data_IF_131069261359
#
_entry.id   IF_131069261359
#
_cell.length_a   1.000
_cell.length_b   1.000
_cell.length_c   1.000
_cell.angle_alpha   90.00
_cell.angle_beta   90.00
_cell.angle_gamma   90.00
#
_symmetry.space_group_name_H-M   'P 1'
#
loop_
_entity.id
_entity.type
_entity.pdbx_description
1 polymer ?
#
# COMPACT_ATOMS: atom_id res chain seq x y z
N UNK A 1 -10.52 -0.37 9.56
CA UNK A 1 -11.55 0.34 8.60
C UNK A 1 -12.41 -0.87 7.78
N UNK A 2 -13.42 -1.01 7.78
CA UNK A 2 -14.33 -0.97 5.90
C UNK A 2 -14.55 0.49 5.15
N UNK A 3 -13.92 0.13 3.95
CA UNK A 3 -13.99 1.17 3.43
C UNK A 3 -15.50 1.63 1.95
N UNK A 4 -15.53 2.79 1.64
CA UNK A 4 -16.77 2.89 0.82
C UNK A 4 -16.90 2.13 -0.09
N UNK A 5 -15.68 1.57 -1.16
CA UNK A 5 -15.62 0.19 -2.00
C UNK A 5 -16.09 -1.05 -1.45
N UNK A 6 -16.48 -0.87 -0.16
CA UNK A 6 -16.65 -2.14 0.81
C UNK A 6 -15.40 -2.97 1.02
N UNK A 7 -14.18 -2.95 0.60
CA UNK A 7 -13.19 -3.42 0.96
C UNK A 7 -12.79 -3.40 2.22
N UNK A 8 -11.78 -4.06 2.91
CA UNK A 8 -11.33 -3.91 4.35
C UNK A 8 -9.55 -4.07 4.33
N UNK A 9 -9.18 -3.84 2.91
CA UNK A 9 -7.79 -3.51 2.68
C UNK A 9 -7.39 -2.87 1.20
N UNK A 10 -6.44 -2.76 0.90
CA UNK A 10 -5.77 -2.46 0.03
C UNK A 10 -4.64 -3.15 -0.64
N UNK A 11 -3.98 -2.74 -1.77
CA UNK A 11 -2.86 -3.69 -2.07
C UNK A 11 -1.84 -2.89 -2.54
N UNK A 12 -0.50 -3.35 -2.84
CA UNK A 12 1.05 -3.04 -3.61
C UNK A 12 0.26 -3.18 -4.98
N UNK A 13 0.84 -2.13 -5.57
CA UNK A 13 0.86 -1.78 -6.98
C UNK A 13 2.17 -1.65 -7.43
N UNK A 14 2.93 -2.18 -8.54
CA UNK A 14 4.39 -1.88 -9.43
C UNK A 14 3.52 -1.10 -10.60
N UNK A 15 4.02 -0.18 -10.95
CA UNK A 15 4.24 0.57 -11.97
C UNK A 15 5.50 1.08 -12.98
N UNK A 16 5.14 1.26 -14.49
CA UNK A 16 6.27 2.15 -15.24
C UNK A 16 4.92 2.81 -15.59
N UNK A 17 6.13 3.57 -16.38
CA UNK A 17 5.86 4.72 -17.75
C UNK A 17 4.43 3.88 -18.91
N UNK A 18 3.49 4.09 -19.38
CA UNK A 18 3.04 3.93 -20.42
C UNK A 18 3.68 3.67 -21.57
N UNK A 19 4.47 4.71 -21.89
CA UNK A 19 5.36 4.54 -23.27
C UNK A 19 6.91 3.79 -23.36
N UNK A 20 6.83 2.58 -21.94
CA UNK A 20 7.98 2.23 -21.97
C UNK A 20 7.42 0.31 -22.53
N UNK A 21 8.59 0.01 -22.74
CA UNK A 21 8.10 -2.03 -23.46
C UNK A 21 8.19 -2.69 -22.33
N UNK A 22 7.89 -2.51 -20.72
CA UNK A 22 8.02 -3.04 -20.03
C UNK A 22 6.34 -3.55 -19.44
N UNK A 23 5.53 -4.69 -19.55
CA UNK A 23 4.54 -4.92 -19.31
C UNK A 23 4.23 -6.08 -18.25
N UNK A 24 5.82 -6.86 -17.94
CA UNK A 24 5.35 -7.87 -17.06
C UNK A 24 6.84 -7.64 -15.72
N UNK A 25 6.67 -8.62 -14.56
CA UNK A 25 7.62 -8.53 -13.61
C UNK A 25 8.78 -8.89 -14.35
N UNK A 26 8.60 -10.14 -15.53
CA UNK A 26 10.00 -10.47 -16.02
C UNK A 26 10.69 -9.43 -16.67
N UNK A 27 9.77 -8.13 -17.21
CA UNK A 27 10.69 -6.90 -17.78
C UNK A 27 11.38 -6.11 -17.18
N UNK A 28 11.13 -6.66 -15.90
CA UNK A 28 11.84 -5.53 -14.80
C UNK A 28 13.44 -6.11 -14.68
N UNK A 29 13.84 -7.18 -15.24
CA UNK A 29 14.93 -7.57 -15.18
C UNK A 29 16.15 -6.60 -15.70
N UNK A 30 17.11 -6.11 -14.68
CA UNK A 30 17.90 -5.29 -15.30
C UNK A 30 17.39 -3.76 -15.55
N UNK A 31 16.55 -3.22 -15.13
CA UNK A 31 15.54 -2.02 -14.67
C UNK A 31 15.95 -1.80 -13.64
N UNK A 32 15.63 -0.46 -13.34
CA UNK A 32 15.94 0.30 -12.13
C UNK A 32 14.23 0.49 -11.48
N UNK A 33 14.22 0.15 -9.91
CA UNK A 33 13.15 0.42 -9.32
C UNK A 33 13.28 1.17 -8.37
N UNK A 34 12.00 2.23 -7.84
CA UNK A 34 12.30 2.99 -6.99
C UNK A 34 11.25 2.13 -6.04
N UNK A 35 11.41 2.08 -4.74
CA UNK A 35 10.70 1.84 -3.36
C UNK A 35 9.96 3.29 -2.82
N UNK A 36 9.02 3.03 -2.08
CA UNK A 36 8.52 4.23 -1.50
C UNK A 36 9.40 4.73 -0.40
N UNK A 37 9.40 3.92 0.66
CA UNK A 37 9.95 3.90 2.15
C UNK A 37 10.63 2.53 2.66
N UNK A 38 11.96 2.63 2.77
CA UNK A 38 12.04 1.33 3.75
C UNK A 38 11.60 0.08 5.12
N UNK A 39 10.18 1.25 5.36
CA UNK A 39 9.22 0.49 6.01
C UNK A 39 7.83 0.63 5.88
N UNK A 40 7.33 1.05 4.50
CA UNK A 40 6.15 0.88 4.09
C UNK A 40 5.90 -0.71 2.99
N UNK A 41 4.51 -1.12 4.01
CA UNK A 41 3.91 -1.87 3.91
C UNK A 41 4.26 -2.34 1.98
N UNK A 42 3.14 -1.69 1.94
CA UNK A 42 2.82 -1.62 0.07
C UNK A 42 3.90 -1.07 -0.79
N UNK A 43 4.78 0.20 -0.12
CA UNK A 43 6.10 0.94 -1.32
C UNK A 43 7.66 -0.20 -1.38
N UNK A 44 7.05 -1.29 -0.24
CA UNK A 44 8.65 -1.81 -0.57
C UNK A 44 8.26 -3.04 0.26
N UNK A 45 7.91 -3.64 1.61
CA UNK A 45 7.91 -4.73 2.04
C UNK A 45 6.66 -6.06 1.78
N UNK A 46 5.58 -5.97 1.27
CA UNK A 46 4.83 -6.68 0.30
C UNK A 46 5.50 -6.72 -0.93
N UNK A 47 5.35 -6.20 -1.97
CA UNK A 47 6.46 -6.72 -3.15
C UNK A 47 7.76 -6.63 -3.01
N UNK A 48 8.53 -6.71 -2.44
CA UNK A 48 9.74 -7.17 -2.07
C UNK A 48 9.61 -8.94 -1.78
N UNK A 49 8.50 -9.29 -0.88
CA UNK A 49 8.78 -10.20 -0.23
C UNK A 49 8.03 -11.33 -1.45
N UNK A 50 6.48 -10.96 -2.24
CA UNK A 50 6.31 -11.44 -3.05
C UNK A 50 7.17 -11.41 -4.27
N UNK A 51 8.22 -10.61 -4.82
CA UNK A 51 9.06 -11.32 -5.52
C UNK A 51 10.00 -12.40 -4.92
N UNK A 52 10.36 -13.08 -4.12
CA UNK A 52 10.98 -13.61 -3.44
C UNK A 52 10.13 -14.77 -3.52
N UNK A 53 8.69 -14.59 -3.20
CA UNK A 53 8.12 -15.78 -3.42
C UNK A 53 8.08 -16.34 -4.94
N UNK A 54 8.08 -15.51 -5.64
CA UNK A 54 8.52 -15.59 -7.14
C UNK A 54 9.79 -16.44 -7.79
N UNK A 55 10.80 -16.12 -6.63
CA UNK A 55 11.84 -16.96 -7.12
C UNK A 55 12.61 -15.66 -7.29
N UNK A 56 12.60 -14.30 -7.30
CA UNK A 56 13.16 -13.52 -7.65
C UNK A 56 13.87 -12.77 -6.57
N UNK A 57 15.10 -12.71 -6.78
CA UNK A 57 15.80 -11.65 -5.60
C UNK A 57 15.98 -10.68 -6.23
N UNK A 58 15.69 -9.46 -5.40
CA UNK A 58 15.74 -7.87 -6.21
C UNK A 58 16.79 -7.36 -6.19
N UNK A 59 17.91 -7.30 -5.45
CA UNK A 59 19.11 -7.20 -5.34
C UNK A 59 19.68 -7.93 -6.43
N UNK A 60 19.58 -8.35 -7.20
CA UNK A 60 20.21 -9.55 -8.69
C UNK A 60 19.53 -8.88 -9.46
N UNK A 61 18.25 -8.57 -9.70
CA UNK A 61 17.39 -9.18 -10.42
C UNK A 61 17.10 -7.51 -11.17
N UNK A 62 17.02 -6.29 -10.19
CA UNK A 62 17.43 -4.87 -10.47
C UNK A 62 18.80 -4.79 -11.13
N UNK A 63 19.09 -3.64 -11.75
CA UNK A 63 20.29 -3.24 -11.82
C UNK A 63 20.62 -2.03 -10.69
N UNK A 64 19.33 -1.35 -10.53
CA UNK A 64 19.25 -0.79 -8.98
C UNK A 64 18.38 -0.42 -8.54
N UNK A 65 18.01 -0.45 -6.93
CA UNK A 65 16.99 0.26 -6.26
C UNK A 65 17.18 1.10 -5.90
N UNK A 66 16.18 2.18 -4.94
CA UNK A 66 16.47 2.86 -4.06
C UNK A 66 14.92 3.48 -4.03
N UNK A 67 15.17 4.08 -2.72
CA UNK A 67 13.93 4.92 -1.69
C UNK A 67 14.06 6.33 -1.76
N UNK A 68 12.84 6.37 -2.50
CA UNK A 68 11.95 7.97 -2.66
C UNK A 68 11.87 8.95 -2.07
N UNK A 69 11.28 8.50 -1.03
CA UNK A 69 10.91 9.19 0.23
C UNK A 69 9.67 9.10 0.62
N UNK A 70 8.94 8.34 -0.52
CA UNK A 70 7.15 8.38 0.11
C UNK A 70 6.66 8.05 -1.50
N UNK A 71 5.67 7.86 -1.24
CA UNK A 71 4.65 6.80 -2.40
C UNK A 71 4.37 7.79 -3.55
N UNK A 72 4.21 9.33 -3.30
CA UNK A 72 4.41 10.17 -4.31
C UNK A 72 5.46 10.85 -5.22
N UNK A 73 6.30 10.55 -4.18
CA UNK A 73 7.86 10.52 -4.34
C UNK A 73 8.24 9.72 -5.97
N UNK A 74 7.73 8.21 -5.32
CA UNK A 74 7.72 6.83 -6.25
C UNK A 74 7.58 6.97 -7.18
N UNK A 75 6.21 7.49 -7.29
CA UNK A 75 5.78 8.10 -8.81
C UNK A 75 5.92 9.16 -9.72
N UNK A 76 6.61 9.96 -9.14
CA UNK A 76 7.38 11.10 -10.04
C UNK A 76 8.28 11.21 -10.24
N UNK A 77 9.28 9.97 -9.37
CA UNK A 77 10.63 9.79 -10.14
C UNK A 77 10.52 8.94 -11.69
N UNK A 78 9.46 7.52 -11.29
CA UNK A 78 9.12 6.81 -12.79
C UNK A 78 9.02 8.04 -13.53
N UNK A 79 7.72 9.08 -13.56
CA UNK A 79 7.23 9.96 -14.51
C UNK A 79 8.63 10.96 -14.90
N UNK A 80 9.04 10.89 -13.94
CA UNK A 80 10.70 11.82 -14.73
C UNK A 80 11.68 11.04 -15.48
N UNK A 81 11.67 9.78 -15.74
CA UNK A 81 12.80 8.65 -15.90
C UNK A 81 13.90 8.38 -14.82
N UNK A 82 13.78 8.87 -13.50
CA UNK A 82 14.96 8.42 -13.16
C UNK A 82 14.87 6.74 -12.61
N UNK A 83 13.80 6.78 -12.28
CA UNK A 83 13.72 5.05 -12.02
C UNK A 83 12.60 4.64 -13.64
N UNK A 84 12.87 3.21 -13.78
CA UNK A 84 11.89 2.47 -14.66
C UNK A 84 10.62 2.26 -14.46
N UNK A 85 10.53 1.77 -13.33
CA UNK A 85 9.53 1.44 -12.38
C UNK A 85 9.31 1.54 -10.92
N UNK A 86 8.26 2.17 -10.28
CA UNK A 86 8.31 2.33 -8.78
C UNK A 86 6.88 1.27 -8.19
N UNK A 87 7.04 1.18 -6.90
CA UNK A 87 5.58 0.60 -6.19
C UNK A 87 4.91 1.37 -5.32
N UNK A 88 3.69 1.82 -5.02
CA UNK A 88 2.85 2.03 -4.53
C UNK A 88 1.33 1.62 -3.38
N UNK A 89 0.98 1.69 -3.33
CA UNK A 89 -0.53 1.47 -2.99
C UNK A 89 -1.83 2.01 -3.56
N UNK A 90 -2.75 0.85 -4.22
CA UNK A 90 -3.92 1.14 -4.13
C UNK A 90 -5.09 0.43 -3.82
N UNK A 91 -6.59 0.75 -3.98
CA UNK A 91 -6.86 -0.18 -3.74
C UNK A 91 -7.39 -1.52 -4.16
N UNK A 92 -7.28 -1.41 -5.03
CA UNK A 92 -7.39 -2.68 -6.44
C UNK A 92 -8.76 -2.92 -6.58
N UNK A 93 -9.59 -1.99 -5.97
CA UNK A 93 -10.97 -1.59 -6.47
C UNK A 93 -11.58 -0.51 -7.85
N UNK A 94 -12.17 -0.75 -8.49
CA UNK A 94 -13.01 0.50 -9.39
C UNK A 94 -11.72 0.30 -11.03
N UNK A 95 -11.75 1.17 -11.51
CA UNK A 95 -11.13 1.67 -13.05
C UNK A 95 -9.94 2.05 -13.01
N UNK A 96 -9.01 0.88 -13.21
CA UNK A 96 -7.55 1.57 -13.37
C UNK A 96 -7.58 2.77 -13.95
N UNK A 97 -7.96 3.26 -15.08
CA UNK A 97 -7.76 4.59 -15.38
C UNK A 97 -7.75 5.53 -15.02
N UNK A 98 -8.74 5.39 -13.70
CA UNK A 98 -9.24 6.77 -12.30
C UNK A 98 -8.46 6.28 -11.50
N UNK A 99 -7.31 5.57 -11.44
CA UNK A 99 -6.13 5.30 -10.40
C UNK A 99 -7.13 4.50 -9.44
N UNK A 100 -7.73 3.71 -9.97
CA UNK A 100 -8.65 2.68 -8.89
C UNK A 100 -9.59 4.11 -8.28
N UNK A 101 -10.28 3.22 -7.31
CA UNK A 101 -11.29 4.09 -6.59
C UNK A 101 -10.85 5.02 -5.40
N UNK A 102 -9.94 4.43 -4.54
CA UNK A 102 -8.59 4.96 -3.82
C UNK A 102 -7.31 4.52 -3.41
N UNK A 103 -6.14 4.94 -3.33
CA UNK A 103 -4.67 5.09 -3.51
C UNK A 103 -3.83 6.28 -4.09
N UNK A 104 -2.60 5.93 -3.68
CA UNK A 104 -2.06 6.80 -4.20
C UNK A 104 -1.79 7.48 -5.48
N UNK A 105 -2.40 6.49 -6.25
CA UNK A 105 -2.23 7.27 -7.89
C UNK A 105 -3.63 7.81 -7.85
N UNK A 106 -4.81 7.35 -7.38
CA UNK A 106 -6.11 8.41 -7.40
C UNK A 106 -5.96 9.59 -6.64
N UNK A 107 -5.16 9.60 -5.83
CA UNK A 107 -4.71 10.62 -4.75
C UNK A 107 -4.24 11.90 -5.59
N UNK A 108 -2.95 11.38 -6.22
CA UNK A 108 -2.26 12.13 -7.30
C UNK A 108 -3.28 12.89 -8.45
N UNK A 109 -4.68 11.62 -9.09
CA UNK A 109 -5.07 12.52 -10.26
C UNK A 109 -5.99 13.53 -9.48
N UNK A 110 -6.34 13.25 -8.50
CA UNK A 110 -7.37 14.43 -7.70
C UNK A 110 -6.77 15.82 -6.99
N UNK A 111 -5.19 15.74 -7.71
CA UNK A 111 -4.54 17.17 -7.02
C UNK A 111 -4.04 17.36 -8.40
N UNK A 112 -4.01 16.44 -9.30
CA UNK A 112 -4.10 17.08 -10.93
C UNK A 112 -2.19 16.87 -10.95
N UNK A 113 -1.67 15.84 -10.33
CA UNK A 113 -0.08 15.52 -10.24
C UNK A 113 -0.35 14.47 -11.64
N UNK A 114 -0.68 13.91 -11.77
CA UNK A 114 -1.08 12.55 -12.84
C UNK A 114 -2.05 11.98 -13.57
N UNK A 115 -2.15 11.70 -14.66
CA UNK A 115 -2.83 11.05 -15.67
C UNK A 115 -2.01 9.79 -15.38
N UNK A 116 -3.44 8.70 -15.62
CA UNK A 116 -3.55 7.45 -15.74
C UNK A 116 -2.98 6.93 -17.12
N UNK A 117 -3.13 8.11 -18.24
CA UNK A 117 -2.81 7.52 -19.37
C UNK A 117 -1.13 7.63 -19.21
N UNK A 118 -0.29 8.37 -18.19
CA UNK A 118 1.20 8.59 -18.62
C UNK A 118 1.68 7.00 -17.75
N UNK A 119 1.09 6.43 -17.03
CA UNK A 119 1.78 5.56 -16.39
C UNK A 119 0.14 3.92 -16.60
N UNK A 120 1.54 2.39 -16.58
CA UNK A 120 0.86 1.41 -16.55
C UNK A 120 1.16 0.71 -15.39
N UNK A 121 0.02 0.18 -14.74
CA UNK A 121 -0.07 -0.71 -13.21
C UNK A 121 0.70 -2.31 -14.06
N UNK A 122 1.36 -2.79 -13.76
CA UNK A 122 2.00 -4.20 -14.66
C UNK A 122 1.63 -5.63 -13.58
N UNK A 123 1.18 -4.89 -12.07
CA UNK A 123 1.47 -5.92 -11.08
C UNK A 123 0.55 -5.25 -10.36
N UNK A 124 -0.23 -6.41 -9.29
CA UNK A 124 -1.04 -6.14 -7.96
C UNK A 124 -0.58 -7.11 -7.27
N UNK A 125 -0.38 -6.71 -5.73
CA UNK A 125 -0.26 -7.83 -4.58
C UNK A 125 -1.79 -8.46 -3.91
N UNK A 126 -1.64 -9.59 -3.34
CA UNK A 126 -2.71 -9.98 -2.66
C UNK A 126 -3.06 -8.82 -1.71
N UNK A 127 -3.94 -8.78 -1.22
CA UNK A 127 -4.99 -7.97 -0.13
C UNK A 127 -4.15 -8.06 0.95
N UNK A 128 -3.77 -6.88 1.40
CA UNK A 128 -2.84 -6.03 2.62
C UNK A 128 -4.42 -5.60 3.57
N UNK A 129 -4.74 -6.16 4.84
CA UNK A 129 -5.44 -5.75 5.64
C UNK A 129 -5.58 -3.99 6.05
N UNK A 130 -6.10 -2.78 6.06
CA UNK A 130 -5.93 -2.18 6.57
C UNK A 130 -5.45 -1.53 8.21
N UNK A 131 -4.61 -0.62 8.20
CA UNK A 131 -3.69 -0.85 9.53
C UNK A 131 -4.69 -0.19 10.67
N UNK A 132 -4.52 -0.79 11.92
CA UNK A 132 -5.48 -1.11 12.75
C UNK A 132 -5.23 -0.19 13.72
N UNK A 133 -6.11 0.67 14.28
CA UNK A 133 -6.06 1.49 15.67
C UNK A 133 -5.34 0.47 16.57
N UNK A 134 -4.85 0.62 17.64
CA UNK A 134 -4.17 0.01 18.50
C UNK A 134 -4.46 0.45 19.72
N UNK A 135 -4.12 -0.51 20.70
CA UNK A 135 -4.75 0.12 22.28
C UNK A 135 -3.56 -0.77 23.25
N UNK A 136 -2.92 -0.17 23.95
CA UNK A 136 -2.08 -0.31 24.92
C UNK A 136 -2.98 -1.98 25.50
N UNK A 137 -1.73 -2.89 25.51
CA UNK A 137 -2.30 -3.96 26.46
C UNK A 137 -2.40 -4.24 27.73
N UNK A 138 -1.71 -3.25 28.53
CA UNK A 138 -1.57 -2.81 30.13
C UNK A 138 -2.84 -2.24 30.44
N UNK A 139 -3.38 -1.52 29.67
CA UNK A 139 -5.28 -1.22 30.29
C UNK A 139 -5.98 -1.84 30.76
N UNK A 140 -6.54 -1.00 31.79
CA UNK A 140 -8.05 -2.21 32.30
C UNK A 140 -8.70 -2.51 31.15
N UNK A 141 -9.42 -3.65 31.15
CA UNK A 141 -10.22 -4.51 30.59
C UNK A 141 -11.59 -3.77 30.10
N UNK A 142 -11.91 -3.12 31.12
CA UNK A 142 -12.92 -2.39 30.91
C UNK A 142 -13.37 -1.36 30.20
N UNK A 143 -12.26 -0.19 30.35
CA UNK A 143 -11.57 0.90 29.16
C UNK A 143 -11.37 0.33 28.11
N UNK A 144 -10.90 -0.78 27.79
CA UNK A 144 -10.31 -1.28 26.45
C UNK A 144 -11.25 -1.70 25.54
N UNK A 145 -12.77 -1.92 26.53
CA UNK A 145 -14.06 -2.44 25.64
C UNK A 145 -14.66 -1.26 25.23
N UNK A 146 -14.92 -0.23 26.35
CA UNK A 146 -15.64 0.87 25.81
C UNK A 146 -14.90 1.74 25.08
N UNK A 147 -13.45 1.84 24.95
CA UNK A 147 -12.81 2.28 23.75
C UNK A 147 -13.22 1.42 22.16
N UNK A 148 -13.29 0.06 22.07
CA UNK A 148 -14.13 -0.40 21.44
C UNK A 148 -14.93 0.09 20.75
N UNK A 149 -16.12 -0.16 22.15
CA UNK A 149 -17.39 0.37 21.59
C UNK A 149 -17.56 1.64 21.02
N UNK A 150 -17.02 2.44 21.23
CA UNK A 150 -16.62 4.13 20.89
C UNK A 150 -16.61 4.06 19.51
N UNK A 151 -15.34 3.37 19.44
CA UNK A 151 -15.08 3.52 17.97
C UNK A 151 -15.94 2.69 17.06
N UNK A 152 -16.28 1.83 17.14
CA UNK A 152 -17.38 0.87 16.67
C UNK A 152 -18.39 1.60 16.29
N UNK A 153 -19.09 2.27 16.90
CA UNK A 153 -20.13 3.59 16.64
C UNK A 153 -20.00 4.98 16.60
N UNK A 154 -18.61 5.01 16.04
CA UNK A 154 -18.51 6.46 16.19
C UNK A 154 -19.23 7.58 15.00
N UNK A 155 -19.18 6.43 13.60
CA UNK A 155 -19.64 6.69 12.20
C UNK A 155 -20.75 7.10 12.81
N UNK A 156 -22.11 6.46 13.52
CA UNK A 156 -23.43 6.97 13.92
C UNK A 156 -23.43 7.54 14.92
N UNK A 157 -22.49 8.28 16.01
CA UNK A 157 -22.75 8.61 17.12
C UNK A 157 -22.17 9.91 16.76
N UNK A 158 -20.60 10.23 15.72
CA UNK A 158 -20.06 11.71 15.66
C UNK A 158 -20.01 11.39 14.24
N UNK A 159 -20.26 11.22 13.28
CA UNK A 159 -20.33 11.68 11.59
C UNK A 159 -18.68 12.70 11.11
N UNK A 160 -18.65 13.71 11.87
CA UNK A 160 -17.74 14.66 11.67
C UNK A 160 -16.53 14.07 12.08
N UNK A 161 -16.48 13.90 13.75
CA UNK A 161 -15.33 13.39 13.92
C UNK A 161 -15.05 12.02 12.76
N UNK A 162 -15.70 11.08 12.92
CA UNK A 162 -15.53 9.81 11.99
C UNK A 162 -14.99 9.99 10.71
N UNK A 163 -15.64 10.79 9.50
CA UNK A 163 -14.69 11.35 8.77
C UNK A 163 -13.60 12.31 8.74
N UNK A 164 -13.28 13.04 9.65
CA UNK A 164 -11.97 13.45 9.43
C UNK A 164 -10.86 12.31 10.01
N UNK A 165 -11.14 11.28 10.82
CA UNK A 165 -9.93 10.55 11.44
C UNK A 165 -10.23 9.60 10.52
N UNK A 166 -10.76 9.10 9.17
CA UNK A 166 -10.70 8.14 8.21
C UNK A 166 -10.89 9.11 6.43
N UNK A 167 -10.32 10.16 6.65
CA UNK A 167 -10.63 10.97 6.00
C UNK A 167 -11.70 10.74 4.59
N UNK A 168 -12.83 10.51 5.19
CA UNK A 168 -14.23 10.36 4.80
C UNK A 168 -14.67 9.23 3.25
N UNK A 169 -13.21 8.26 3.61
CA UNK A 169 -13.28 7.12 2.62
C UNK A 169 -14.21 5.86 3.22
N UNK A 170 -14.16 6.56 4.09
CA UNK A 170 -14.87 4.63 4.89
C UNK A 170 -16.19 4.83 5.10
N UNK A 171 -16.65 3.31 5.62
CA UNK A 171 -18.00 3.04 6.10
C UNK A 171 -18.48 2.66 7.59
N UNK A 172 -17.31 2.57 8.18
CA UNK A 172 -17.21 1.96 9.59
C UNK A 172 -15.71 1.58 10.10
N UNK A 173 -15.74 1.23 11.41
CA UNK A 173 -14.83 0.71 11.96
C UNK A 173 -14.79 -1.00 12.39
N UNK A 174 -14.39 -1.79 12.53
CA UNK A 174 -14.29 -3.31 12.00
C UNK A 174 -13.61 -4.03 13.50
N UNK A 175 -13.95 -4.80 14.16
CA UNK A 175 -13.44 -5.48 15.30
C UNK A 175 -11.82 -6.71 14.18
N UNK A 176 -10.91 -6.25 14.44
CA UNK A 176 -9.55 -7.41 14.02
C UNK A 176 -8.95 -7.77 15.17
N UNK A 177 -8.64 -9.07 14.86
CA UNK A 177 -7.51 -9.46 15.76
C UNK A 177 -5.91 -9.37 15.23
N UNK A 178 -4.68 -10.22 15.96
CA UNK A 178 -4.02 -10.05 15.91
C UNK A 178 -3.64 -11.39 14.03
N UNK A 179 -4.56 -11.92 14.59
CA UNK A 179 -4.24 -13.35 13.27
C UNK A 179 -4.57 -12.02 12.22
N UNK A 180 -5.07 -11.29 11.76
CA UNK A 180 -5.64 -10.82 10.82
C UNK A 180 -4.50 -10.48 9.96
N UNK A 181 -3.05 -9.79 10.75
CA UNK A 181 -1.87 -9.19 11.13
C UNK A 181 -1.02 -9.90 10.94
N UNK A 182 -0.72 -11.36 11.04
CA UNK A 182 0.72 -12.48 11.01
C UNK A 182 1.04 -12.13 9.75
N UNK A 183 0.32 -12.22 8.68
CA UNK A 183 0.98 -12.50 7.21
C UNK A 183 1.86 -10.73 7.36
N UNK A 184 1.07 -9.78 7.22
CA UNK A 184 2.28 -8.48 7.84
C UNK A 184 3.76 -8.54 8.41
N UNK A 185 3.06 -9.16 9.65
CA UNK A 185 4.16 -9.39 10.54
C UNK A 185 5.24 -10.12 10.00
N UNK A 186 5.24 -11.36 9.23
CA UNK A 186 6.32 -12.43 8.62
C UNK A 186 6.92 -11.96 7.84
N UNK A 187 6.00 -10.73 6.78
CA UNK A 187 7.01 -10.51 5.87
C UNK A 187 8.03 -9.14 6.42
N UNK A 188 7.16 -8.78 7.06
CA UNK A 188 8.53 -7.84 8.05
C UNK A 188 9.76 -8.49 8.86
N UNK A 189 9.46 -9.76 9.01
CA UNK A 189 10.59 -10.36 9.97
C UNK A 189 11.77 -11.28 8.75
N UNK A 190 10.74 -11.87 7.63
CA UNK A 190 11.31 -12.25 6.38
C UNK A 190 12.68 -11.11 5.88
N UNK A 191 11.73 -10.10 5.59
CA UNK A 191 12.97 -8.81 4.83
C UNK A 191 13.58 -8.70 5.74
N UNK A 192 13.77 -7.85 7.16
CA UNK A 192 14.80 -7.87 7.64
C UNK A 192 15.68 -8.72 7.94
N UNK A 193 15.21 -10.30 8.01
CA UNK A 193 16.87 -11.64 7.77
C UNK A 193 17.64 -11.25 6.47
N UNK A 194 16.47 -11.00 5.70
CA UNK A 194 17.36 -10.90 3.88
C UNK A 194 18.48 -10.03 4.04
N UNK A 195 17.83 -8.39 4.60
CA UNK A 195 18.90 -7.27 4.62
C UNK A 195 20.17 -7.51 5.77
N UNK A 196 19.82 -8.62 6.48
CA UNK A 196 21.38 -9.47 7.01
C UNK A 196 22.36 -10.15 6.73
N UNK A 197 22.08 -10.73 5.62
CA UNK A 197 22.55 -11.54 4.85
C UNK A 197 23.80 -10.75 3.89
#
# INVERSE_FOLDING_TARGET
VKESDGSEGYKSAIYVRSDSDIYSIEDLKGKAMAWSDPNTTSGYLVPTFELYQMGINPSEFFSRTGFAGGHEQAVISVLNNQYDAGATWVSGQGDVKEGYSRGMLRNMIKKGLLDMSELRVIWLSNQIMNGPHVIRKDLPEDLKEEVIRHNLNLQKEDQKCFKEITMGESQGFIRVSHENYINVVDIRRFIKNQRRR
#
